data_IF_295980850902
#
_entry.id   IF_295980850902
#
_cell.length_a   1.000
_cell.length_b   1.000
_cell.length_c   1.000
_cell.angle_alpha   90.00
_cell.angle_beta   90.00
_cell.angle_gamma   90.00
#
_symmetry.space_group_name_H-M   'P 1'
#
loop_
_entity.id
_entity.type
_entity.pdbx_description
1 polymer ?
#
# COMPACT_ATOMS: atom_id res chain seq x y z
N UNK A 1 14.54 -41.05 7.07
CA UNK A 1 14.08 -39.63 7.86
C UNK A 1 14.29 -38.26 7.35
N UNK A 2 15.21 -38.25 6.94
CA UNK A 2 15.28 -36.69 6.16
C UNK A 2 14.45 -36.55 5.17
N UNK A 3 13.32 -37.22 4.18
CA UNK A 3 12.58 -36.91 3.71
C UNK A 3 10.98 -37.26 4.25
N UNK A 4 11.01 -37.27 5.42
CA UNK A 4 9.56 -37.12 5.98
C UNK A 4 9.24 -35.53 6.73
N UNK A 5 10.23 -35.24 7.15
CA UNK A 5 10.25 -33.79 6.93
C UNK A 5 10.07 -32.77 6.46
N UNK A 6 10.88 -33.37 4.69
CA UNK A 6 10.14 -32.71 3.98
C UNK A 6 9.12 -32.74 3.35
N UNK A 7 8.25 -34.01 3.60
CA UNK A 7 7.43 -34.73 3.14
C UNK A 7 6.14 -33.62 3.86
N UNK A 8 6.21 -33.60 4.97
CA UNK A 8 5.54 -32.96 6.53
C UNK A 8 5.70 -31.73 5.97
N UNK A 9 6.23 -30.85 5.84
CA UNK A 9 6.51 -29.70 4.99
C UNK A 9 5.39 -29.30 4.16
N UNK A 10 6.06 -30.23 2.77
CA UNK A 10 5.34 -29.38 1.48
C UNK A 10 3.80 -30.19 2.27
N UNK A 11 3.18 -30.83 2.52
CA UNK A 11 2.05 -31.29 2.81
C UNK A 11 1.21 -30.65 3.94
N UNK A 12 1.72 -29.70 4.89
CA UNK A 12 1.39 -28.37 5.17
C UNK A 12 1.02 -27.07 4.15
N UNK A 13 2.30 -26.94 3.74
CA UNK A 13 1.99 -26.16 2.45
C UNK A 13 0.85 -26.10 1.75
N UNK A 14 0.40 -27.59 1.32
CA UNK A 14 -0.28 -27.52 0.28
C UNK A 14 -1.90 -27.62 0.90
N UNK A 15 -1.89 -27.99 2.60
CA UNK A 15 -2.70 -27.33 2.55
C UNK A 15 -3.69 -26.02 2.54
N UNK A 16 -2.65 -25.15 3.61
CA UNK A 16 -2.63 -23.82 3.71
C UNK A 16 -2.94 -23.05 2.25
N UNK A 17 -2.33 -23.25 1.05
CA UNK A 17 -2.64 -22.87 -0.44
C UNK A 17 -4.11 -23.46 -0.42
N UNK A 18 -4.30 -24.68 -0.20
CA UNK A 18 -5.43 -25.06 -0.66
C UNK A 18 -6.99 -24.12 0.07
N UNK A 19 -6.34 -23.61 1.43
CA UNK A 19 -7.51 -23.19 2.28
C UNK A 19 -7.74 -21.52 2.14
N UNK A 20 -6.14 -21.19 1.08
CA UNK A 20 -6.19 -19.93 0.42
C UNK A 20 -7.22 -19.77 -0.85
N UNK A 21 -7.00 -20.69 -1.45
CA UNK A 21 -7.49 -20.90 -2.82
C UNK A 21 -9.28 -20.98 -2.27
N UNK A 22 -9.79 -21.90 -1.57
CA UNK A 22 -11.10 -21.77 -1.29
C UNK A 22 -10.92 -21.09 -0.86
N UNK A 23 -10.57 -20.30 0.44
CA UNK A 23 -10.97 -18.74 0.91
C UNK A 23 -11.14 -17.18 -0.42
N UNK A 24 -10.23 -17.48 -1.72
CA UNK A 24 -10.46 -16.48 -2.28
C UNK A 24 -11.57 -16.88 -3.45
N UNK A 25 -11.67 -18.28 -3.63
CA UNK A 25 -13.15 -18.57 -4.49
C UNK A 25 -13.98 -17.96 -3.95
N UNK A 26 -14.59 -18.06 -2.92
CA UNK A 26 -15.47 -17.82 -1.94
C UNK A 26 -15.39 -16.15 -2.17
N UNK A 27 -14.24 -15.49 -2.00
CA UNK A 27 -14.36 -13.96 -1.87
C UNK A 27 -14.67 -13.16 -3.43
N UNK A 28 -14.32 -14.26 -4.30
CA UNK A 28 -14.50 -14.08 -5.98
C UNK A 28 -16.18 -14.04 -6.09
N UNK A 29 -16.76 -15.18 -5.47
CA UNK A 29 -18.07 -15.09 -5.91
C UNK A 29 -19.34 -14.48 -5.31
N UNK A 30 -18.55 -13.45 -4.16
CA UNK A 30 -19.51 -12.65 -3.41
C UNK A 30 -19.20 -11.33 -4.35
N UNK A 31 -17.81 -10.97 -5.10
CA UNK A 31 -17.51 -9.83 -5.46
C UNK A 31 -18.17 -9.76 -6.99
N UNK A 32 -18.50 -11.15 -7.35
CA UNK A 32 -19.28 -10.66 -8.78
C UNK A 32 -21.30 -10.84 -8.49
N UNK A 33 -21.62 -11.39 -7.35
CA UNK A 33 -22.81 -11.43 -6.86
C UNK A 33 -22.87 -9.65 -6.38
N UNK A 34 -22.40 -9.00 -6.10
CA UNK A 34 -22.29 -7.17 -5.82
C UNK A 34 -22.30 -6.79 -6.55
N UNK A 35 -21.05 -7.11 -7.60
CA UNK A 35 -21.20 -6.26 -9.40
C UNK A 35 -22.24 -6.70 -9.99
N UNK A 36 -23.01 -7.99 -10.33
CA UNK A 36 -24.32 -8.36 -10.40
C UNK A 36 -25.72 -6.74 -10.21
N UNK A 37 -25.54 -7.27 -8.95
CA UNK A 37 -26.58 -6.44 -8.16
C UNK A 37 -26.42 -4.61 -8.52
N UNK A 38 -25.28 -4.25 -8.61
CA UNK A 38 -24.91 -2.83 -9.05
C UNK A 38 -24.91 -2.66 -10.55
N UNK A 39 -24.85 -3.51 -11.46
CA UNK A 39 -25.43 -3.56 -12.68
C UNK A 39 -26.77 -3.31 -12.49
N UNK A 40 -27.67 -4.74 -12.43
CA UNK A 40 -28.95 -4.32 -12.16
C UNK A 40 -29.62 -2.99 -11.42
N UNK A 41 -29.01 -2.50 -10.49
CA UNK A 41 -29.13 -0.97 -9.80
C UNK A 41 -29.30 0.19 -10.79
N UNK A 42 -28.22 -0.14 -11.95
CA UNK A 42 -27.60 0.86 -12.75
C UNK A 42 -28.95 0.54 -14.32
N UNK A 43 -29.07 -0.51 -14.38
CA UNK A 43 -30.21 -0.41 -15.15
C UNK A 43 -31.12 -0.04 -15.19
N UNK A 44 -32.11 0.06 -13.69
CA UNK A 44 -32.89 1.18 -13.01
C UNK A 44 -32.96 2.43 -13.43
N UNK A 45 -32.27 3.42 -13.65
CA UNK A 45 -31.54 4.79 -13.65
C UNK A 45 -31.80 5.04 -15.01
N UNK A 46 -31.00 3.93 -16.04
CA UNK A 46 -30.35 4.45 -17.51
C UNK A 46 -30.49 2.60 -17.82
N UNK A 47 -31.68 2.38 -18.44
CA UNK A 47 -31.87 1.35 -19.22
C UNK A 47 -30.81 0.45 -20.53
N UNK A 48 -30.48 1.96 -21.42
CA UNK A 48 -29.69 2.10 -22.59
C UNK A 48 -27.58 1.72 -21.51
N UNK A 49 -27.66 2.14 -20.08
CA UNK A 49 -26.45 2.32 -20.04
C UNK A 49 -24.86 1.24 -20.53
N UNK A 50 -24.38 1.55 -21.03
CA UNK A 50 -23.06 0.46 -21.68
C UNK A 50 -22.38 0.28 -20.73
N UNK A 51 -22.54 -0.43 -19.61
CA UNK A 51 -21.63 -1.01 -18.36
C UNK A 51 -20.38 -1.60 -19.00
N UNK A 52 -20.17 -2.07 -19.91
CA UNK A 52 -19.46 -2.38 -20.86
C UNK A 52 -17.94 -1.18 -21.04
N UNK A 53 -18.24 -0.16 -21.21
CA UNK A 53 -17.70 1.04 -21.34
C UNK A 53 -16.96 1.72 -19.96
N UNK A 54 -17.69 1.27 -18.71
CA UNK A 54 -17.14 1.68 -17.26
C UNK A 54 -15.94 1.24 -16.93
N UNK A 55 -15.04 1.85 -17.14
CA UNK A 55 -13.55 1.81 -16.12
C UNK A 55 -13.42 0.86 -15.41
N UNK A 56 -12.82 0.26 -15.66
CA UNK A 56 -12.71 -0.53 -14.15
C UNK A 56 -11.26 0.42 -12.86
N UNK A 57 -12.04 1.01 -12.08
CA UNK A 57 -11.13 1.15 -11.20
C UNK A 57 -9.70 0.52 -10.40
N UNK A 58 -8.33 0.58 -10.86
CA UNK A 58 -7.74 -0.11 -9.99
C UNK A 58 -8.43 -0.75 -8.42
N UNK A 59 -8.26 -1.96 -8.46
CA UNK A 59 -8.54 -2.17 -6.65
C UNK A 59 -7.28 -1.00 -6.28
N UNK A 60 -7.70 -0.72 -4.88
CA UNK A 60 -6.60 -0.49 -3.90
C UNK A 60 -5.65 -0.95 -3.96
N UNK A 61 -4.50 -0.63 -4.24
CA UNK A 61 -3.46 -1.62 -3.76
C UNK A 61 -3.10 -2.20 -2.56
N UNK A 62 -2.64 -3.31 -2.61
CA UNK A 62 -2.11 -3.88 -1.29
C UNK A 62 -1.34 -3.11 -0.23
N UNK A 63 -1.28 -2.01 -0.62
CA UNK A 63 -0.11 -1.32 0.21
C UNK A 63 -1.31 -0.01 0.63
N UNK A 64 -2.25 -0.29 0.42
CA UNK A 64 -3.50 1.04 1.22
C UNK A 64 -3.41 1.36 2.77
N UNK A 65 -2.86 2.24 2.75
CA UNK A 65 -2.45 2.40 4.49
C UNK A 65 -3.90 2.62 5.10
N UNK A 66 -3.82 2.93 6.55
CA UNK A 66 -4.91 3.19 7.21
C UNK A 66 -5.31 4.70 7.12
N UNK A 67 -6.01 5.46 7.26
CA UNK A 67 -6.32 6.88 7.48
C UNK A 67 -5.10 7.78 8.68
N UNK A 68 -4.19 8.46 8.14
CA UNK A 68 -3.62 9.01 9.16
C UNK A 68 -2.09 8.37 9.48
N UNK A 69 -2.14 6.91 9.02
CA UNK A 69 -0.97 6.06 9.03
C UNK A 69 0.06 6.38 8.41
N UNK A 70 0.14 6.51 7.08
CA UNK A 70 1.55 7.32 6.56
C UNK A 70 2.02 8.38 7.14
N UNK A 71 1.13 9.57 7.59
CA UNK A 71 1.16 10.95 8.00
C UNK A 71 1.82 10.12 9.86
N UNK A 72 1.56 9.04 10.52
CA UNK A 72 2.67 8.94 11.99
C UNK A 72 3.65 8.45 11.35
N UNK A 73 3.95 7.31 10.10
CA UNK A 73 5.25 6.90 10.04
C UNK A 73 5.95 8.38 9.31
N UNK A 74 5.88 9.02 8.68
CA UNK A 74 6.67 9.90 8.62
C UNK A 74 6.90 10.81 9.38
N UNK A 75 5.61 11.18 10.21
CA UNK A 75 6.28 11.86 11.54
C UNK A 75 7.47 11.63 12.41
N UNK A 76 6.97 9.75 12.64
CA UNK A 76 7.59 9.33 13.66
C UNK A 76 9.26 9.13 13.02
N UNK A 77 9.49 8.70 11.77
CA UNK A 77 11.27 8.87 11.14
C UNK A 77 11.37 10.31 11.50
N UNK A 78 10.59 11.56 11.25
CA UNK A 78 11.52 12.74 11.16
C UNK A 78 11.65 13.13 12.92
N UNK A 79 10.63 12.50 13.88
CA UNK A 79 11.31 12.37 15.13
C UNK A 79 12.08 11.21 15.72
N UNK A 80 12.71 10.75 14.87
CA UNK A 80 14.42 9.93 15.57
C UNK A 80 15.50 10.09 14.51
N UNK A 81 15.32 10.62 13.50
CA UNK A 81 16.27 10.90 12.46
C UNK A 81 16.75 12.15 13.80
N UNK A 82 18.50 11.90 13.78
CA UNK A 82 19.17 13.08 14.28
C UNK A 82 19.87 14.07 13.06
N UNK A 83 20.08 14.04 11.89
CA UNK A 83 20.54 14.11 10.84
C UNK A 83 19.09 14.08 9.67
N UNK A 84 19.53 15.46 8.61
CA UNK A 84 18.27 15.74 7.58
C UNK A 84 18.18 14.04 6.76
N UNK A 85 17.13 13.54 6.04
CA UNK A 85 16.19 12.53 5.97
C UNK A 85 15.63 13.13 4.77
N UNK A 86 16.19 11.86 3.66
CA UNK A 86 15.52 12.14 2.24
C UNK A 86 14.26 11.42 1.90
N UNK A 87 13.34 12.08 1.20
CA UNK A 87 12.07 11.06 0.96
C UNK A 87 11.99 9.68 0.78
N UNK A 88 13.52 9.40 0.26
CA UNK A 88 14.05 7.91 -0.06
C UNK A 88 14.22 7.11 0.91
N UNK A 89 15.04 7.66 1.54
CA UNK A 89 15.08 6.71 3.43
C UNK A 89 13.54 7.23 4.08
N UNK A 90 12.57 7.74 4.15
CA UNK A 90 11.69 8.21 4.97
C UNK A 90 10.61 7.01 4.12
N UNK A 91 10.80 6.74 2.80
CA UNK A 91 9.62 5.81 1.81
C UNK A 91 9.91 4.37 2.50
N UNK A 92 11.72 4.02 2.43
CA UNK A 92 12.15 2.53 3.15
C UNK A 92 11.78 2.78 4.48
N UNK A 93 12.14 3.50 5.24
CA UNK A 93 11.63 3.33 6.99
C UNK A 93 9.34 3.01 6.94
N UNK A 94 8.90 3.11 6.27
CA UNK A 94 7.78 3.28 5.93
C UNK A 94 7.70 1.83 5.55
N UNK A 95 8.06 1.24 4.94
CA UNK A 95 8.44 0.22 3.94
C UNK A 95 8.54 -0.88 4.95
N UNK A 96 9.31 -0.53 5.88
CA UNK A 96 9.95 -1.35 7.01
C UNK A 96 8.95 -1.46 8.40
N UNK A 97 8.59 -0.33 8.78
CA UNK A 97 7.54 -0.12 9.48
C UNK A 97 6.34 -0.83 9.18
N UNK A 98 5.77 -1.39 7.64
CA UNK A 98 4.85 -1.88 7.25
C UNK A 98 4.97 -3.05 6.87
N UNK A 99 6.15 -3.83 7.03
CA UNK A 99 6.59 -5.40 6.42
C UNK A 99 6.45 -5.28 5.23
N UNK A 100 6.55 -4.27 4.22
CA UNK A 100 6.47 -4.35 2.35
C UNK A 100 7.79 -4.54 2.18
N UNK A 101 7.73 -5.58 1.29
CA UNK A 101 8.77 -5.58 0.21
C UNK A 101 9.33 -4.66 -0.29
N UNK A 102 11.18 -4.33 0.37
CA UNK A 102 11.85 -3.36 -0.13
C UNK A 102 12.14 -3.10 -1.86
N UNK A 103 12.45 -4.31 -2.10
CA UNK A 103 12.64 -4.67 -3.79
C UNK A 103 11.75 -4.60 -4.29
N UNK A 104 10.07 -4.15 -4.19
CA UNK A 104 9.35 -4.38 -5.28
C UNK A 104 9.43 -2.52 -5.84
N UNK A 105 10.26 -1.94 -6.43
CA UNK A 105 10.14 -1.23 -7.06
C UNK A 105 8.97 0.01 -7.42
N UNK A 106 7.92 -0.92 -8.01
CA UNK A 106 6.38 -0.14 -8.33
C UNK A 106 6.16 0.24 -7.34
N UNK A 107 6.10 -1.08 -6.03
CA UNK A 107 5.50 -0.32 -4.36
C UNK A 107 6.37 0.19 -4.09
N UNK A 108 7.83 1.07 -4.42
CA UNK A 108 8.31 1.69 -3.47
C UNK A 108 8.45 3.52 -4.00
N UNK A 109 8.05 3.59 -5.54
CA UNK A 109 7.75 4.48 -6.34
C UNK A 109 6.28 5.07 -5.53
N UNK A 110 5.68 4.17 -5.65
CA UNK A 110 4.19 4.54 -4.82
C UNK A 110 4.36 5.13 -3.71
N UNK A 111 5.01 4.52 -2.65
CA UNK A 111 5.08 5.04 -1.10
C UNK A 111 5.58 6.05 -1.26
N UNK A 112 7.34 6.03 -2.17
CA UNK A 112 7.54 7.62 -1.86
C UNK A 112 6.94 8.60 -3.07
N UNK A 113 6.23 8.37 -3.60
CA UNK A 113 5.26 9.42 -3.99
C UNK A 113 3.93 10.08 -2.88
N UNK A 114 3.76 9.13 -2.66
CA UNK A 114 2.79 9.48 -1.10
C UNK A 114 3.66 10.04 0.15
N UNK A 115 4.86 9.58 0.49
CA UNK A 115 5.38 10.34 1.47
C UNK A 115 5.96 12.06 0.83
N UNK A 116 5.96 11.90 -0.02
CA UNK A 116 6.47 13.10 -0.72
C UNK A 116 5.21 14.59 -0.93
N UNK A 117 3.99 13.86 -0.56
CA UNK A 117 2.68 14.48 -0.35
C UNK A 117 2.28 14.77 1.14
N UNK A 118 2.56 13.80 2.00
CA UNK A 118 2.75 14.42 3.20
C UNK A 118 3.56 14.93 3.82
N UNK A 119 5.33 15.20 2.90
CA UNK A 119 6.16 15.85 3.56
C UNK A 119 5.45 17.38 3.25
N UNK A 120 5.32 17.52 1.88
CA UNK A 120 4.75 18.56 1.24
C UNK A 120 3.46 19.72 2.59
N UNK A 121 2.52 18.44 2.98
CA UNK A 121 1.82 18.76 3.69
C UNK A 121 1.86 19.59 5.03
N UNK A 122 3.00 18.50 5.68
CA UNK A 122 3.86 18.98 7.29
C UNK A 122 4.38 20.17 6.81
N UNK A 123 4.98 20.33 5.37
CA UNK A 123 5.78 21.94 5.22
C UNK A 123 4.58 22.48 5.40
N UNK A 124 4.15 23.10 5.10
CA UNK A 124 2.66 23.64 4.49
C UNK A 124 2.23 24.17 6.28
N UNK A 125 1.98 22.84 7.11
CA UNK A 125 1.61 23.35 8.65
C UNK A 125 2.68 22.98 9.35
N UNK A 126 3.92 23.93 9.20
CA UNK A 126 5.44 24.21 9.85
C UNK A 126 5.62 22.81 10.90
N UNK A 127 5.14 21.77 10.52
CA UNK A 127 5.75 20.71 11.40
C UNK A 127 6.98 19.86 10.40
N UNK A 128 7.16 19.80 9.34
CA UNK A 128 8.44 19.88 8.74
C UNK A 128 8.73 20.80 8.35
N UNK A 129 10.21 20.79 7.88
CA UNK A 129 11.28 21.87 7.16
C UNK A 129 12.08 21.43 6.34
N UNK A 130 12.43 21.57 4.83
CA UNK A 130 12.94 21.29 3.63
C UNK A 130 14.49 22.04 3.94
N UNK A 131 15.31 20.92 3.85
CA UNK A 131 16.75 22.07 3.80
C UNK A 131 17.44 21.22 2.76
N UNK A 132 18.71 21.29 2.89
CA UNK A 132 19.89 21.20 2.11
C UNK A 132 20.21 19.16 2.04
N UNK A 133 20.47 18.79 1.35
CA UNK A 133 20.52 17.33 1.42
C UNK A 133 22.04 17.15 0.75
N UNK A 134 22.17 15.77 1.07
CA UNK A 134 23.51 15.09 0.41
C UNK A 134 23.66 15.27 -1.52
N UNK A 135 24.14 16.29 -1.76
CA UNK A 135 24.46 16.69 -3.15
C UNK A 135 22.98 17.35 -3.65
N UNK A 136 22.39 17.03 -4.54
CA UNK A 136 21.47 17.43 -4.99
C UNK A 136 19.73 17.12 -4.85
N UNK A 137 19.79 16.27 -3.31
CA UNK A 137 18.89 15.88 -2.70
C UNK A 137 18.60 16.57 -2.20
N UNK A 138 17.12 16.96 -1.70
CA UNK A 138 16.45 17.71 -0.40
C UNK A 138 16.41 16.62 0.65
N UNK A 139 17.10 17.33 1.55
CA UNK A 139 16.64 16.76 3.16
C UNK A 139 15.41 17.32 3.84
N UNK A 140 14.78 17.01 4.83
CA UNK A 140 13.93 16.50 5.54
C UNK A 140 14.17 16.63 7.25
N UNK A 141 13.89 17.75 7.89
CA UNK A 141 13.83 17.77 9.24
C UNK A 141 12.28 17.94 9.54
N UNK A 142 12.24 17.59 11.02
CA UNK A 142 11.04 18.13 12.02
C UNK A 142 10.97 19.45 12.26
N UNK A 143 10.13 19.88 12.00
CA UNK A 143 9.74 21.90 12.38
C UNK A 143 9.90 21.70 13.61
N UNK A 144 10.36 23.20 13.94
CA UNK A 144 9.88 23.66 15.65
C UNK A 144 8.52 23.53 16.15
#
# INVERSE_FOLDING_TARGET
MENEHVLGGLTRKRGELAGQIEHTQALLRKLVTELDTIDAAIRLFDPNADLGSIKQRLYPPRHQAFRGEMMRHVMGTLRIATEPVTSRDIALAVMKGRSLNPDDLELFKTIRKRVGACLWKLKQNGLAREVPGVGDLKGWTRGE
#
